data_IF_399871631435
#
_entry.id   IF_399871631435
#
_cell.length_a   1.000
_cell.length_b   1.000
_cell.length_c   1.000
_cell.angle_alpha   90.00
_cell.angle_beta   90.00
_cell.angle_gamma   90.00
#
_symmetry.space_group_name_H-M   'P 1'
#
loop_
_entity.id
_entity.type
_entity.pdbx_description
1 polymer ?
#
# COMPACT_ATOMS: atom_id res chain seq x y z
N UNK A 1 56.13 -1.78 -23.22
CA UNK A 1 55.96 -0.85 -22.35
C UNK A 1 55.32 -1.70 -21.26
N UNK A 2 56.03 -1.58 -20.04
CA UNK A 2 55.60 -1.88 -18.72
C UNK A 2 55.04 -1.44 -18.00
N UNK A 3 53.49 -1.10 -17.92
CA UNK A 3 53.09 -0.06 -16.83
C UNK A 3 53.29 -1.07 -15.39
N UNK A 4 53.62 -0.41 -14.56
CA UNK A 4 54.08 -0.94 -13.14
C UNK A 4 52.87 -0.67 -12.47
N UNK A 5 52.02 -1.53 -12.25
CA UNK A 5 50.93 -1.48 -11.17
C UNK A 5 51.61 -1.63 -9.41
N UNK A 6 52.12 -0.91 -9.14
CA UNK A 6 52.45 -0.52 -7.91
C UNK A 6 51.59 -1.53 -6.69
N UNK A 7 51.53 -2.49 -6.47
CA UNK A 7 51.08 -2.87 -5.26
C UNK A 7 51.44 -2.95 -3.89
N UNK A 8 51.04 -1.75 -3.33
CA UNK A 8 50.86 -1.30 -1.94
C UNK A 8 50.24 -2.49 -1.07
N UNK A 9 51.56 -3.27 -0.64
CA UNK A 9 51.19 -4.04 0.66
C UNK A 9 50.40 -3.70 1.50
N UNK A 10 48.81 -3.49 1.68
CA UNK A 10 47.97 -3.54 2.41
C UNK A 10 48.42 -4.47 3.69
N UNK A 11 49.24 -4.32 4.53
CA UNK A 11 49.25 -4.99 5.91
C UNK A 11 47.74 -5.19 6.83
N UNK A 12 47.59 -6.66 6.81
CA UNK A 12 46.83 -7.62 6.92
C UNK A 12 46.04 -6.74 8.40
N UNK A 13 46.71 -6.00 9.19
CA UNK A 13 45.91 -5.66 10.31
C UNK A 13 45.20 -3.95 9.45
N UNK A 14 45.84 -3.33 8.44
CA UNK A 14 44.75 -1.88 8.22
C UNK A 14 43.57 -2.67 7.67
N UNK A 15 43.28 -3.47 6.99
CA UNK A 15 42.13 -4.58 6.75
C UNK A 15 41.31 -4.79 7.53
N UNK A 16 41.77 -5.43 8.81
CA UNK A 16 41.12 -5.68 9.53
C UNK A 16 40.57 -3.86 10.65
N UNK A 17 41.20 -3.39 10.75
CA UNK A 17 40.58 -2.01 11.11
C UNK A 17 39.40 -1.27 10.44
N UNK A 18 40.12 -1.59 9.19
CA UNK A 18 38.92 -0.71 8.01
C UNK A 18 37.28 -1.34 8.13
N UNK A 19 37.40 -2.79 8.18
CA UNK A 19 36.56 -3.67 8.29
C UNK A 19 35.90 -3.44 9.73
N UNK A 20 36.45 -3.41 10.63
CA UNK A 20 35.73 -2.63 12.05
C UNK A 20 35.32 -1.28 12.05
N UNK A 21 35.67 -0.76 11.86
CA UNK A 21 35.58 0.74 11.55
C UNK A 21 33.81 0.63 10.69
N UNK A 22 33.61 -0.13 9.54
CA UNK A 22 32.41 0.11 8.69
C UNK A 22 31.44 -0.51 9.53
N UNK A 23 31.74 -1.58 10.24
CA UNK A 23 30.58 -1.73 11.52
C UNK A 23 30.12 -0.93 12.50
N UNK A 24 30.92 0.24 12.81
CA UNK A 24 30.81 1.03 13.63
C UNK A 24 29.51 2.11 13.21
N UNK A 25 29.27 1.93 11.75
CA UNK A 25 28.81 2.95 11.06
C UNK A 25 27.65 2.58 10.56
N UNK A 26 27.10 1.16 11.09
CA UNK A 26 25.78 0.51 10.54
C UNK A 26 24.44 1.43 11.41
N UNK A 27 24.14 1.86 10.49
CA UNK A 27 22.67 2.79 10.54
C UNK A 27 21.82 1.54 11.01
N UNK A 28 20.63 2.44 11.64
CA UNK A 28 19.51 1.00 11.37
C UNK A 28 18.51 1.28 10.19
N UNK A 29 18.64 0.35 9.47
CA UNK A 29 17.72 0.58 7.75
C UNK A 29 16.13 0.46 8.68
N UNK A 30 15.51 1.10 9.17
CA UNK A 30 13.92 1.49 9.24
C UNK A 30 13.45 0.50 8.15
N UNK A 31 13.16 -0.59 8.33
CA UNK A 31 12.59 -1.52 7.47
C UNK A 31 10.85 -1.42 7.88
N UNK A 32 9.76 -1.86 6.60
CA UNK A 32 8.63 -1.88 7.16
C UNK A 32 8.11 -2.70 8.57
N UNK A 33 7.53 -2.50 9.48
CA UNK A 33 6.98 -3.25 10.92
C UNK A 33 5.87 -3.67 10.31
N UNK A 34 5.24 -4.12 9.01
CA UNK A 34 3.94 -4.19 8.62
C UNK A 34 3.47 -5.81 10.02
N UNK A 35 2.70 -4.93 10.79
CA UNK A 35 2.01 -6.52 11.34
C UNK A 35 0.81 -7.09 10.12
N UNK A 36 1.08 -7.92 8.96
CA UNK A 36 0.09 -8.27 7.90
C UNK A 36 -1.13 -8.61 8.59
N UNK A 37 -2.35 -7.44 8.34
CA UNK A 37 -3.83 -8.09 8.68
C UNK A 37 -4.38 -9.48 7.96
N UNK A 38 -5.37 -10.16 8.18
CA UNK A 38 -5.62 -10.93 7.82
C UNK A 38 -6.75 -10.30 6.90
N UNK A 39 -7.19 -10.94 6.07
CA UNK A 39 -7.58 -10.19 4.55
C UNK A 39 -9.50 -9.82 5.22
N UNK A 40 -10.03 -10.58 5.83
CA UNK A 40 -10.70 -10.52 6.67
C UNK A 40 -10.73 -8.77 7.70
N UNK A 41 -9.48 -8.82 8.31
CA UNK A 41 -9.17 -7.73 8.87
C UNK A 41 -9.10 -6.96 8.13
N UNK A 42 -7.96 -6.21 7.18
CA UNK A 42 -8.23 -5.80 6.27
C UNK A 42 -9.33 -5.00 5.59
N UNK A 43 -10.65 -6.06 4.53
CA UNK A 43 -11.33 -5.72 4.16
C UNK A 43 -12.82 -4.50 5.05
N UNK A 44 -12.84 -5.31 6.68
CA UNK A 44 -13.45 -4.53 7.28
C UNK A 44 -12.93 -2.90 7.91
N UNK A 45 -11.27 -3.07 7.80
CA UNK A 45 -10.44 -1.74 7.99
C UNK A 45 -10.58 -0.71 6.90
N UNK A 46 -10.83 -1.11 5.81
CA UNK A 46 -10.95 -0.55 4.82
C UNK A 46 -11.88 -0.08 4.13
N UNK A 47 -11.97 1.30 3.02
CA UNK A 47 -13.45 2.02 3.01
C UNK A 47 -13.41 1.77 1.49
N UNK A 48 -12.51 1.16 0.85
CA UNK A 48 -12.62 0.68 -1.12
C UNK A 48 -11.90 -0.84 -0.85
N UNK A 49 -12.43 -1.96 -1.50
CA UNK A 49 -12.10 -3.09 -1.97
C UNK A 49 -12.37 -3.38 -2.63
N UNK A 50 -11.23 -3.64 -4.14
CA UNK A 50 -11.43 -3.68 -5.63
C UNK A 50 -10.54 -4.90 -5.92
N UNK A 51 -11.11 -4.92 -7.33
CA UNK A 51 -9.98 -5.51 -8.09
C UNK A 51 -10.23 -4.83 -9.60
N UNK A 52 -8.56 -4.62 -10.01
CA UNK A 52 -8.52 -3.61 -11.26
C UNK A 52 -7.41 -3.68 -12.26
N UNK A 53 -7.01 -3.48 -13.01
CA UNK A 53 -5.86 -3.48 -14.28
C UNK A 53 -5.52 -2.09 -13.96
N UNK A 54 -3.75 -1.88 -13.81
CA UNK A 54 -3.12 -0.68 -13.30
C UNK A 54 -2.87 -0.39 -14.89
N UNK A 55 -3.32 1.04 -15.11
CA UNK A 55 -3.47 1.52 -16.58
C UNK A 55 -1.80 2.50 -16.52
N UNK A 56 -1.86 3.46 -15.49
CA UNK A 56 -0.68 3.98 -15.44
C UNK A 56 0.03 4.58 -13.98
N UNK A 57 0.96 4.70 -13.56
CA UNK A 57 1.83 5.04 -12.51
C UNK A 57 2.86 6.44 -12.39
N UNK A 58 2.12 7.88 -11.91
CA UNK A 58 2.55 8.56 -11.88
C UNK A 58 3.36 9.11 -10.61
N UNK A 59 4.28 9.72 -10.54
CA UNK A 59 4.67 10.85 -9.34
C UNK A 59 3.68 11.73 -9.24
N UNK A 60 3.17 11.93 -7.39
CA UNK A 60 2.63 13.21 -7.52
C UNK A 60 3.27 14.13 -6.94
N UNK A 61 2.68 15.90 -7.07
CA UNK A 61 3.31 17.14 -6.45
C UNK A 61 3.44 17.11 -5.01
N UNK A 62 4.08 17.64 -3.92
CA UNK A 62 4.09 17.81 -2.89
C UNK A 62 3.26 18.01 -2.37
N UNK A 63 1.90 18.36 -2.55
CA UNK A 63 1.12 18.67 -1.95
C UNK A 63 -0.37 17.59 -1.61
N UNK A 64 -0.30 16.29 -2.78
CA UNK A 64 -0.07 15.08 -2.55
C UNK A 64 -0.06 14.35 -2.06
N UNK A 65 1.40 14.62 -1.40
CA UNK A 65 2.39 13.47 -0.87
C UNK A 65 2.11 12.56 0.28
N UNK A 66 1.90 11.56 0.96
CA UNK A 66 1.78 11.09 1.94
C UNK A 66 2.83 11.50 3.02
N UNK A 67 2.02 11.78 3.67
CA UNK A 67 2.94 12.35 5.42
C UNK A 67 2.44 11.28 5.85
N UNK A 68 4.09 11.13 6.98
CA UNK A 68 4.92 10.19 7.53
C UNK A 68 4.79 10.61 8.61
N UNK A 69 5.32 12.08 9.25
CA UNK A 69 5.76 12.77 10.25
C UNK A 69 5.54 14.22 10.23
N UNK A 70 5.68 14.87 10.93
CA UNK A 70 5.81 15.86 10.96
C UNK A 70 6.19 17.14 10.24
N UNK A 71 7.49 16.41 9.15
CA UNK A 71 8.49 16.96 8.53
C UNK A 71 8.62 15.92 7.19
N UNK A 72 8.94 15.14 7.02
CA UNK A 72 9.24 13.83 6.35
C UNK A 72 7.54 13.63 5.18
N UNK A 73 7.52 14.34 3.67
CA UNK A 73 6.87 13.67 3.13
C UNK A 73 7.67 12.69 2.26
N UNK A 74 6.92 11.61 2.31
CA UNK A 74 7.59 10.66 0.76
C UNK A 74 7.52 10.98 0.16
N UNK A 75 8.38 10.28 -1.01
CA UNK A 75 7.85 10.35 -2.38
C UNK A 75 6.82 9.27 -2.81
N UNK A 76 5.29 10.12 -2.95
CA UNK A 76 4.35 9.28 -3.42
C UNK A 76 4.15 9.17 -4.83
N UNK A 77 3.29 7.80 -5.55
CA UNK A 77 2.51 7.64 -6.72
C UNK A 77 1.29 7.58 -6.86
N UNK A 78 0.77 8.12 -7.79
CA UNK A 78 -0.58 7.77 -7.64
C UNK A 78 -0.74 6.38 -8.91
N UNK A 79 -1.48 5.55 -8.94
CA UNK A 79 -2.00 4.16 -9.46
C UNK A 79 -3.35 4.47 -10.23
N UNK A 80 -3.51 4.65 -10.79
CA UNK A 80 -4.57 4.48 -11.78
C UNK A 80 -5.38 3.22 -12.02
N UNK A 81 -6.38 3.02 -11.67
CA UNK A 81 -6.78 1.54 -11.88
C UNK A 81 -8.15 1.11 -12.78
N UNK A 82 -7.98 0.86 -13.71
CA UNK A 82 -9.21 0.47 -15.01
C UNK A 82 -10.16 -0.63 -13.81
N UNK A 83 -11.31 -0.66 -13.15
CA UNK A 83 -11.80 -1.33 -12.06
C UNK A 83 -12.83 -2.07 -13.01
N UNK A 84 -12.42 -3.78 -12.71
CA UNK A 84 -12.78 -5.29 -12.96
C UNK A 84 -14.10 -5.39 -12.02
N UNK A 85 -13.82 -5.07 -10.31
CA UNK A 85 -14.87 -5.71 -9.69
C UNK A 85 -14.38 -4.91 -7.91
N UNK A 86 -15.84 -3.95 -7.75
CA UNK A 86 -15.91 -3.91 -6.19
C UNK A 86 -16.45 -4.86 -5.42
N UNK A 87 -16.09 -4.67 -4.11
CA UNK A 87 -16.54 -5.86 -2.84
C UNK A 87 -16.78 -4.76 -2.13
N UNK A 88 -16.43 -3.35 -2.16
CA UNK A 88 -17.12 -2.06 -0.90
C UNK A 88 -16.12 -1.00 -2.10
N UNK A 89 -17.38 0.14 -1.49
CA UNK A 89 -17.11 1.45 -0.99
C UNK A 89 -17.21 2.09 -2.33
N UNK A 90 -16.76 1.59 -4.04
CA UNK A 90 -16.89 2.75 -5.01
C UNK A 90 -17.75 1.75 -5.88
N UNK A 91 -18.59 2.85 -7.12
CA UNK A 91 -19.25 2.20 -8.43
C UNK A 91 -18.61 2.48 -9.03
N UNK A 92 -17.48 3.42 -9.21
CA UNK A 92 -16.55 4.18 -10.36
C UNK A 92 -15.89 3.35 -11.36
N UNK A 93 -16.13 3.88 -12.74
CA UNK A 93 -15.17 2.59 -13.68
C UNK A 93 -13.81 2.77 -13.54
N UNK A 94 -12.94 3.72 -13.10
CA UNK A 94 -12.15 3.84 -12.69
C UNK A 94 -11.22 4.65 -11.41
N UNK A 95 -10.12 4.00 -10.67
CA UNK A 95 -10.55 4.58 -9.57
C UNK A 95 -8.77 4.97 -9.26
N UNK A 96 -8.07 5.95 -8.80
CA UNK A 96 -6.94 6.15 -8.57
C UNK A 96 -7.05 5.81 -6.98
N UNK A 97 -5.67 5.27 -6.91
CA UNK A 97 -5.16 5.03 -4.99
C UNK A 97 -3.55 5.49 -5.36
N UNK A 98 -2.84 6.37 -4.27
CA UNK A 98 -1.85 6.44 -3.58
C UNK A 98 -1.19 5.30 -2.85
N UNK A 99 -0.02 5.60 -3.02
CA UNK A 99 1.10 4.58 -2.68
C UNK A 99 2.43 5.17 -2.32
N UNK A 100 3.06 5.13 -1.16
CA UNK A 100 4.53 5.58 -1.31
C UNK A 100 5.51 4.88 -3.01
N UNK A 101 6.42 5.10 -3.03
CA UNK A 101 7.17 4.91 -4.14
C UNK A 101 7.46 3.84 -4.61
N UNK A 102 8.10 3.47 -3.36
CA UNK A 102 9.01 1.70 -3.48
C UNK A 102 8.45 1.11 -1.72
N UNK A 103 8.69 -0.25 -1.81
CA UNK A 103 8.91 -1.10 -0.65
C UNK A 103 9.43 -0.57 0.20
N UNK A 104 10.93 -0.15 0.21
CA UNK A 104 11.51 0.55 1.57
C UNK A 104 10.85 1.54 1.76
N UNK A 105 10.41 2.16 1.19
CA UNK A 105 9.33 3.60 1.55
C UNK A 105 7.57 2.76 2.36
N UNK A 106 7.68 1.92 2.67
CA UNK A 106 6.01 1.13 2.81
C UNK A 106 5.24 1.23 1.42
N UNK A 107 5.97 1.59 0.06
CA UNK A 107 4.88 1.33 -0.66
C UNK A 107 4.29 0.38 -1.39
N UNK A 108 3.67 -0.10 -2.19
CA UNK A 108 2.88 -1.16 -2.94
C UNK A 108 3.71 -1.17 -4.38
N UNK A 109 4.36 -2.15 -4.62
CA UNK A 109 5.16 -2.26 -5.91
C UNK A 109 4.32 -2.53 -7.12
N UNK A 110 3.26 -1.94 -7.46
CA UNK A 110 2.47 -2.29 -8.77
C UNK A 110 3.04 -2.27 -10.04
N UNK A 111 2.64 -3.10 -10.97
CA UNK A 111 2.99 -2.80 -12.28
C UNK A 111 1.81 -2.74 -13.51
N UNK A 112 2.65 -1.88 -14.37
CA UNK A 112 1.11 -1.20 -15.31
C UNK A 112 0.89 -2.03 -16.25
N UNK A 113 -0.17 -2.56 -16.36
CA UNK A 113 -0.70 -3.59 -17.05
C UNK A 113 -1.13 -4.63 -16.37
N UNK A 114 -0.55 -5.34 -15.35
CA UNK A 114 -1.01 -6.10 -13.71
C UNK A 114 -2.30 -5.33 -13.77
N UNK A 115 -2.97 -6.93 -13.29
CA UNK A 115 -4.12 -7.09 -12.27
C UNK A 115 -4.41 -7.03 -10.71
N UNK A 116 -4.65 -6.41 -10.23
CA UNK A 116 -4.83 -6.87 -8.66
C UNK A 116 -6.16 -6.42 -7.73
N UNK A 117 -6.18 -7.20 -6.80
CA UNK A 117 -6.77 -6.68 -5.79
C UNK A 117 -6.00 -5.94 -4.46
N UNK A 118 -7.29 -4.72 -4.61
CA UNK A 118 -6.61 -3.38 -4.08
C UNK A 118 -7.39 -3.17 -2.42
N UNK A 119 -6.82 -2.78 -1.42
CA UNK A 119 -7.51 -2.21 -0.03
C UNK A 119 -6.98 -1.05 0.04
N UNK A 120 -7.64 0.27 0.05
CA UNK A 120 -7.79 0.97 0.07
C UNK A 120 -8.15 2.12 1.50
N UNK A 121 -7.64 2.80 1.90
CA UNK A 121 -8.32 3.89 2.70
C UNK A 121 -8.51 5.32 2.30
N UNK A 122 -9.56 5.80 2.94
CA UNK A 122 -9.66 7.05 2.55
C UNK A 122 -8.97 7.86 4.04
N UNK A 123 -8.56 8.72 2.88
CA UNK A 123 -7.71 9.93 3.98
C UNK A 123 -8.21 11.19 3.22
N UNK A 124 -8.29 12.17 4.32
CA UNK A 124 -8.63 13.83 4.23
C UNK A 124 -7.50 13.93 4.10
N UNK A 125 -6.56 14.54 3.00
CA UNK A 125 -5.96 15.28 2.73
C UNK A 125 -5.90 16.44 3.54
N UNK A 126 -5.29 16.95 4.61
CA UNK A 126 -5.26 18.21 5.43
C UNK A 126 -4.63 18.58 6.79
N UNK A 127 -3.57 18.48 6.47
CA UNK A 127 -2.62 19.20 7.54
C UNK A 127 -1.92 20.39 7.29
N UNK A 128 -2.05 20.62 6.22
CA UNK A 128 -1.41 21.98 5.35
C UNK A 128 -2.59 22.77 4.75
N UNK A 129 -2.85 24.07 5.45
CA UNK A 129 -2.83 25.56 5.07
C UNK A 129 -3.32 25.77 3.61
N UNK A 130 -4.41 24.96 2.96
CA UNK A 130 -4.77 25.79 1.52
C UNK A 130 -5.73 24.50 0.90
N UNK A 131 -5.89 22.97 1.58
CA UNK A 131 -6.16 21.69 0.80
C UNK A 131 -7.87 21.76 0.84
N UNK A 132 -8.50 22.20 -0.25
CA UNK A 132 -9.87 21.08 -0.15
C UNK A 132 -9.77 20.06 -0.07
N UNK A 133 -11.17 19.75 0.44
CA UNK A 133 -11.53 18.46 0.74
C UNK A 133 -11.70 17.45 0.19
N UNK A 134 -10.46 17.09 -0.38
CA UNK A 134 -10.09 15.78 -1.46
C UNK A 134 -9.94 14.68 -0.69
N UNK A 135 -10.31 13.89 -0.35
CA UNK A 135 -10.41 12.14 0.19
C UNK A 135 -9.74 11.63 -1.11
N UNK A 136 -8.62 11.25 -0.41
CA UNK A 136 -7.86 10.44 -1.57
C UNK A 136 -8.07 8.63 -0.49
N UNK A 137 -8.01 8.28 -1.76
CA UNK A 137 -7.48 6.42 -1.25
C UNK A 137 -6.04 6.40 -1.43
N UNK A 138 -5.92 5.90 -0.30
CA UNK A 138 -4.57 5.52 0.05
C UNK A 138 -4.28 3.79 0.49
N UNK A 139 -3.20 3.23 -0.28
CA UNK A 139 -2.95 1.71 0.43
C UNK A 139 -1.13 1.77 0.42
N UNK A 140 -0.70 0.60 1.43
CA UNK A 140 0.72 0.51 1.09
C UNK A 140 1.04 -0.67 1.24
N UNK A 141 2.22 -1.54 1.08
CA UNK A 141 2.75 -2.51 1.67
C UNK A 141 2.32 -3.42 2.60
N UNK A 142 1.90 -2.95 3.78
CA UNK A 142 1.16 -3.49 4.48
C UNK A 142 -0.27 -3.96 4.45
N UNK A 143 -0.63 -3.45 3.47
CA UNK A 143 -2.20 -3.70 3.44
C UNK A 143 -2.64 -5.40 2.42
N UNK A 144 -3.74 -5.58 2.57
CA UNK A 144 -3.51 -7.17 1.85
C UNK A 144 -3.71 -7.16 0.42
N UNK A 145 -3.02 -6.38 -0.43
CA UNK A 145 -2.66 -6.05 -1.92
C UNK A 145 -2.73 -7.19 -2.50
N UNK A 146 -2.54 -7.57 -3.40
CA UNK A 146 -2.61 -8.93 -4.03
C UNK A 146 -2.94 -8.96 -5.49
N UNK A 147 -1.43 -9.16 -6.49
CA UNK A 147 -1.33 -9.31 -7.80
C UNK A 147 -2.28 -10.69 -8.21
N UNK A 148 -2.90 -10.64 -9.01
CA UNK A 148 -4.29 -11.62 -9.61
C UNK A 148 -3.48 -12.41 -10.75
N UNK A 149 -2.70 -13.30 -10.55
CA UNK A 149 -2.36 -14.35 -11.60
C UNK A 149 -3.49 -15.21 -11.64
N UNK A 150 -3.51 -16.32 -12.87
CA UNK A 150 -4.34 -17.48 -13.02
C UNK A 150 -3.82 -18.75 -11.88
N UNK A 151 -3.52 -18.12 -10.32
CA UNK A 151 -3.49 -19.35 -9.36
C UNK A 151 -4.18 -19.56 -8.53
N UNK A 152 -4.10 -20.71 -7.49
CA UNK A 152 -5.10 -20.83 -6.66
C UNK A 152 -5.18 -20.00 -5.31
N UNK A 153 -3.98 -19.33 -5.03
CA UNK A 153 -4.65 -18.43 -4.03
C UNK A 153 -5.06 -16.87 -4.63
N UNK A 154 -4.92 -16.59 -5.80
CA UNK A 154 -5.80 -15.52 -6.43
C UNK A 154 -7.26 -16.10 -6.48
N UNK A 155 -7.64 -17.32 -7.07
CA UNK A 155 -9.12 -17.60 -6.98
C UNK A 155 -9.56 -17.98 -5.56
N UNK A 156 -9.26 -18.31 -4.45
CA UNK A 156 -9.26 -18.50 -3.12
C UNK A 156 -9.45 -16.84 -2.48
N UNK A 157 -8.85 -15.68 -2.48
CA UNK A 157 -8.92 -14.37 -2.71
C UNK A 157 -10.01 -13.89 -2.92
N UNK A 158 -10.38 -13.74 -3.92
CA UNK A 158 -11.17 -13.55 -5.20
C UNK A 158 -12.83 -14.64 -4.38
N UNK A 159 -12.84 -15.85 -3.81
CA UNK A 159 -13.80 -16.22 -3.19
C UNK A 159 -14.08 -15.97 -2.28
N UNK A 160 -12.67 -16.11 -1.44
CA UNK A 160 -13.08 -14.97 0.00
C UNK A 160 -13.93 -13.68 0.64
N UNK A 161 -13.17 -12.81 -0.75
CA UNK A 161 -14.23 -11.38 -0.37
C UNK A 161 -15.26 -11.76 -0.92
N UNK A 162 -15.92 -12.52 -1.79
CA UNK A 162 -16.80 -12.36 -1.97
C UNK A 162 -18.23 -12.65 -1.25
N UNK A 163 -17.61 -14.05 -0.14
CA UNK A 163 -18.27 -14.47 0.98
C UNK A 163 -17.91 -13.54 1.83
N UNK A 164 -17.36 -12.48 2.40
CA UNK A 164 -17.31 -11.04 3.11
C UNK A 164 -18.26 -10.22 2.85
N UNK A 165 -18.31 -10.05 1.66
CA UNK A 165 -19.30 -9.20 0.83
C UNK A 165 -20.56 -9.67 1.47
N UNK A 166 -21.23 -10.66 1.12
CA UNK A 166 -22.38 -11.32 1.23
C UNK A 166 -22.68 -11.02 2.68
N UNK A 167 -21.80 -11.66 3.59
CA UNK A 167 -22.16 -11.87 5.16
C UNK A 167 -22.42 -10.29 6.00
N UNK A 168 -21.42 -9.65 5.48
CA UNK A 168 -21.53 -7.94 5.81
C UNK A 168 -22.85 -7.05 5.32
N UNK A 169 -23.58 -7.24 4.19
CA UNK A 169 -24.73 -6.97 3.48
C UNK A 169 -25.92 -7.04 4.28
N UNK A 170 -26.01 -8.90 4.70
CA UNK A 170 -26.70 -9.59 5.62
C UNK A 170 -27.12 -8.79 6.96
N UNK A 171 -25.82 -8.60 7.53
CA UNK A 171 -25.81 -7.85 8.98
C UNK A 171 -26.51 -6.95 8.79
N UNK A 172 -26.53 -6.07 7.56
CA UNK A 172 -26.91 -4.82 7.66
C UNK A 172 -27.98 -4.59 7.42
N UNK A 173 -28.62 -5.59 6.73
CA UNK A 173 -30.04 -5.55 6.60
C UNK A 173 -30.59 -6.13 7.81
N UNK A 174 -30.16 -7.09 8.84
CA UNK A 174 -30.74 -7.69 9.97
C UNK A 174 -30.94 -6.25 10.93
N UNK A 175 -29.76 -5.06 10.89
CA UNK A 175 -29.45 -3.98 11.88
C UNK A 175 -30.86 -3.51 11.71
N UNK A 176 -30.96 -2.95 10.04
CA UNK A 176 -31.73 -1.95 9.51
C UNK A 176 -33.41 -3.04 9.62
N UNK A 177 -33.86 -3.93 9.86
CA UNK A 177 -34.81 -4.48 10.17
C UNK A 177 -35.45 -4.62 11.87
N UNK A 178 -34.21 -4.62 12.98
CA UNK A 178 -34.40 -4.34 14.09
C UNK A 178 -34.60 -2.84 14.52
N UNK A 179 -34.12 -1.28 13.66
CA UNK A 179 -34.22 -0.38 14.36
C UNK A 179 -35.36 0.11 13.72
N UNK A 180 -35.80 -0.61 12.54
CA UNK A 180 -38.05 -0.38 11.81
C UNK A 180 -38.42 -0.47 13.00
N UNK A 181 -38.53 -2.11 13.77
CA UNK A 181 -39.78 -2.62 14.78
C UNK A 181 -39.90 -1.75 16.00
N UNK A 182 -38.61 -0.97 16.19
CA UNK A 182 -37.90 -0.35 17.84
C UNK A 182 -38.69 1.21 17.54
N UNK A 183 -38.92 1.94 16.61
CA UNK A 183 -39.48 3.38 15.98
C UNK A 183 -41.33 2.66 15.69
N UNK A 184 -41.97 2.03 16.08
CA UNK A 184 -43.00 1.64 15.43
C UNK A 184 -44.00 1.16 17.26
N UNK A 185 -42.77 1.30 18.66
CA UNK A 185 -43.33 1.09 19.51
C UNK A 185 -43.24 2.44 20.61
#
# INVERSE_FOLDING_TARGET
>A
MKSLVEKRKLSSHSSVVCSLLLLLFASNAWACKCKFPTVEEDFLNSDVVLSGKVLRIDSVADERRIKWDQDDFLQTVEVELELNEAWKGTDETRVTVLTALDEPSCGYDFSVGARYVVFARARKSGSGAGSSDIEALYTNLCSANHELGYDRASEALLKQLEELRTEIQQESELEQAGDAEEQEE
#
